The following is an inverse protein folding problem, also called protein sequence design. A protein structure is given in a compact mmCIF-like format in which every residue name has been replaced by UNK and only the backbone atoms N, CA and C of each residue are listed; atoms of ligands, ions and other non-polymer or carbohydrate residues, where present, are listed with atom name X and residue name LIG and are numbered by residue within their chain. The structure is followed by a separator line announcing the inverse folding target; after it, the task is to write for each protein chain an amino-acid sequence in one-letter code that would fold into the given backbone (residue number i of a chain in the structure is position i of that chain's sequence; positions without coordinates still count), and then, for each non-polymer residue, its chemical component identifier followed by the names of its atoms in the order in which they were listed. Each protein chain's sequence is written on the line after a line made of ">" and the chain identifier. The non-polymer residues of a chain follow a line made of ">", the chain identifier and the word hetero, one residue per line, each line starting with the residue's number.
data_IF_360090372140
#
_entry.id   IF_360090372140
#
_cell.length_a   1.000
_cell.length_b   1.000
_cell.length_c   1.000
_cell.angle_alpha   90.00
_cell.angle_beta   90.00
_cell.angle_gamma   90.00
#
_symmetry.space_group_name_H-M   'P 1'
#
loop_
_entity.id
_entity.type
_entity.pdbx_description
1 polymer ?
#
# COMPACT_ATOMS: atom_id res chain seq x y z
N UNK A 1 -3.33 -22.22 39.42
CA UNK A 1 -2.86 -20.84 39.60
C UNK A 1 -3.45 -20.40 38.08
N UNK A 2 -4.29 -19.15 38.68
CA UNK A 2 -5.16 -18.13 38.01
C UNK A 2 -4.99 -17.11 37.35
N UNK A 3 -3.96 -17.17 35.42
CA UNK A 3 -3.72 -15.91 35.19
C UNK A 3 -4.94 -15.52 34.73
N UNK A 4 -4.97 -14.03 35.29
CA UNK A 4 -6.44 -13.04 34.68
C UNK A 4 -5.75 -12.29 33.15
N UNK A 5 -6.51 -12.55 32.30
CA UNK A 5 -6.32 -12.09 30.57
C UNK A 5 -6.87 -10.73 31.31
N UNK A 6 -6.06 -9.46 31.20
CA UNK A 6 -6.85 -8.19 31.28
C UNK A 6 -6.89 -7.56 29.69
N UNK A 7 -8.36 -7.83 29.28
CA UNK A 7 -8.43 -6.77 28.56
C UNK A 7 -8.53 -5.82 28.23
N UNK A 8 -7.63 -4.86 27.84
CA UNK A 8 -7.76 -3.79 27.97
C UNK A 8 -8.62 -3.12 26.04
N UNK A 9 -9.56 -2.71 26.51
CA UNK A 9 -10.64 -1.92 25.66
C UNK A 9 -10.46 -0.55 25.75
N UNK A 10 -9.54 -0.30 23.94
CA UNK A 10 -9.56 0.89 23.98
C UNK A 10 -10.72 1.78 23.66
N UNK A 11 -11.01 2.66 24.65
CA UNK A 11 -11.98 3.17 24.55
C UNK A 11 -11.92 4.57 23.79
N UNK A 12 -12.76 4.67 22.67
CA UNK A 12 -12.92 5.50 21.56
C UNK A 12 -13.50 6.63 22.30
N UNK A 13 -13.01 7.89 22.62
CA UNK A 13 -13.51 9.19 23.20
C UNK A 13 -14.43 10.02 22.15
N UNK A 14 -15.68 9.55 22.46
CA UNK A 14 -16.51 10.57 21.47
C UNK A 14 -16.63 12.02 22.32
N UNK A 15 -15.91 13.17 21.63
CA UNK A 15 -16.36 14.41 21.51
C UNK A 15 -17.90 15.01 21.30
N UNK A 16 -18.60 14.32 21.97
CA UNK A 16 -19.82 15.66 21.39
C UNK A 16 -19.87 17.16 22.11
N UNK A 17 -19.76 17.52 20.65
CA UNK A 17 -19.51 19.02 20.77
C UNK A 17 -21.61 19.32 20.84
N UNK A 18 -21.93 19.91 22.13
CA UNK A 18 -23.40 20.38 21.88
C UNK A 18 -23.21 21.61 21.50
N UNK A 19 -23.96 21.90 20.20
CA UNK A 19 -24.31 22.81 19.62
C UNK A 19 -26.09 23.64 20.62
N UNK A 20 -25.21 25.02 21.22
CA UNK A 20 -26.46 25.38 22.10
C UNK A 20 -27.56 26.40 20.92
N UNK A 21 -28.46 26.40 21.23
CA UNK A 21 -29.72 26.75 20.08
C UNK A 21 -29.60 28.33 20.91
N UNK A 22 -29.88 29.23 20.36
CA UNK A 22 -30.17 30.67 20.24
C UNK A 22 -31.41 30.76 19.36
N UNK A 23 -32.51 31.12 20.91
CA UNK A 23 -33.85 31.55 20.10
C UNK A 23 -33.53 32.56 19.61
N UNK A 24 -34.00 33.29 17.96
CA UNK A 24 -33.80 34.58 17.75
C UNK A 24 -35.39 34.77 16.80
N UNK A 25 -35.86 35.84 17.44
CA UNK A 25 -37.24 35.94 16.77
C UNK A 25 -37.71 36.12 15.56
N UNK A 26 -39.13 35.88 15.18
CA UNK A 26 -39.93 35.86 13.89
C UNK A 26 -39.49 36.95 13.57
N UNK A 27 -39.89 36.81 12.13
CA UNK A 27 -39.99 37.75 11.18
C UNK A 27 -40.22 37.33 10.12
N UNK A 28 -41.20 37.16 9.40
CA UNK A 28 -41.34 36.43 8.09
C UNK A 28 -40.90 37.58 7.03
N UNK A 29 -40.00 37.36 5.89
CA UNK A 29 -39.73 38.07 4.98
C UNK A 29 -41.13 37.50 3.61
N UNK A 30 -41.38 38.40 2.58
CA UNK A 30 -42.35 38.33 1.55
C UNK A 30 -41.57 37.04 0.84
N UNK A 31 -42.71 36.32 -0.05
CA UNK A 31 -41.88 35.31 -1.15
C UNK A 31 -41.29 35.85 -2.14
N UNK A 32 -39.73 35.53 -2.38
CA UNK A 32 -39.33 35.69 -3.52
C UNK A 32 -39.50 34.62 -4.52
N UNK A 33 -39.37 35.76 -5.48
CA UNK A 33 -39.88 34.91 -7.11
C UNK A 33 -38.31 33.92 -6.88
N UNK A 34 -39.22 32.45 -7.86
CA UNK A 34 -38.57 31.51 -8.34
C UNK A 34 -37.21 31.26 -8.69
N UNK A 35 -36.26 31.12 -8.12
CA UNK A 35 -35.17 31.53 -8.62
C UNK A 35 -34.65 30.26 -9.96
N UNK A 36 -34.17 31.03 -10.90
CA UNK A 36 -34.33 30.52 -12.18
C UNK A 36 -33.31 28.73 -11.84
N UNK A 37 -33.98 27.39 -12.32
CA UNK A 37 -33.12 26.13 -12.13
C UNK A 37 -31.78 26.62 -12.86
N UNK A 38 -30.74 26.42 -12.22
CA UNK A 38 -29.45 26.42 -12.54
C UNK A 38 -29.34 25.26 -13.15
N UNK A 39 -28.74 26.23 -15.04
CA UNK A 39 -27.92 25.18 -16.17
C UNK A 39 -27.71 24.14 -15.55
N UNK A 40 -28.09 22.46 -16.23
CA UNK A 40 -27.31 21.58 -16.20
C UNK A 40 -25.55 22.02 -16.29
N UNK A 41 -25.31 21.36 -15.24
CA UNK A 41 -23.44 21.38 -14.67
C UNK A 41 -22.94 20.51 -16.61
N UNK A 42 -21.81 21.28 -17.45
CA UNK A 42 -21.66 20.86 -18.46
C UNK A 42 -21.01 19.09 -17.70
N UNK A 43 -20.99 18.24 -18.65
CA UNK A 43 -20.55 17.23 -17.96
C UNK A 43 -19.30 17.34 -18.31
N UNK A 44 -18.81 16.76 -16.78
CA UNK A 44 -17.32 16.52 -16.26
C UNK A 44 -16.54 15.94 -17.19
N UNK A 45 -15.45 16.50 -17.82
CA UNK A 45 -14.19 16.26 -18.82
C UNK A 45 -13.88 14.69 -18.32
N UNK A 46 -14.40 13.33 -19.05
CA UNK A 46 -13.57 12.01 -18.69
C UNK A 46 -11.68 12.58 -17.81
N UNK A 47 -11.98 11.91 -16.34
CA UNK A 47 -11.25 11.49 -15.90
C UNK A 47 -9.91 10.70 -16.94
N UNK A 48 -8.98 11.36 -16.52
CA UNK A 48 -7.49 10.38 -17.68
C UNK A 48 -7.85 8.85 -16.35
N UNK A 49 -7.63 8.18 -17.64
CA UNK A 49 -7.61 6.32 -17.44
C UNK A 49 -6.52 6.66 -16.32
N UNK A 50 -6.47 5.79 -15.24
CA UNK A 50 -5.46 4.90 -13.96
C UNK A 50 -4.95 4.00 -14.64
N UNK A 51 -3.77 4.57 -15.42
CA UNK A 51 -2.66 3.89 -16.28
C UNK A 51 -1.91 2.79 -15.64
N UNK A 52 -1.87 3.15 -14.19
CA UNK A 52 -1.36 2.25 -13.10
C UNK A 52 -1.71 1.62 -11.89
N UNK A 53 -1.52 0.23 -11.88
CA UNK A 53 -2.61 -0.41 -10.84
C UNK A 53 -1.53 0.48 -9.50
N UNK A 54 -2.91 0.95 -8.57
CA UNK A 54 -3.10 1.61 -7.68
C UNK A 54 -2.09 2.80 -7.10
N UNK A 55 -2.56 4.29 -7.10
CA UNK A 55 -1.45 4.88 -6.10
C UNK A 55 -2.42 5.48 -5.35
N UNK A 56 -1.91 5.32 -3.41
CA UNK A 56 -2.16 6.05 -2.60
C UNK A 56 -1.43 7.50 -2.65
N UNK A 57 -0.19 7.65 -3.65
CA UNK A 57 1.02 8.58 -3.09
C UNK A 57 -0.12 10.29 -3.23
N UNK A 58 0.86 11.35 -2.98
CA UNK A 58 0.09 12.60 -3.04
C UNK A 58 0.72 12.88 -4.56
N UNK A 59 1.04 11.80 -5.20
CA UNK A 59 2.09 11.81 -6.79
C UNK A 59 1.22 12.09 -7.29
N UNK A 60 0.36 12.61 -8.89
CA UNK A 60 -0.65 12.49 -9.68
C UNK A 60 0.07 12.20 -10.71
N UNK A 61 -0.75 11.49 -11.58
CA UNK A 61 -0.27 10.65 -12.81
C UNK A 61 -0.28 11.46 -13.92
N UNK A 62 0.67 11.68 -14.75
CA UNK A 62 0.87 12.31 -16.28
C UNK A 62 -0.77 12.42 -16.88
N UNK A 63 -1.14 13.48 -16.56
CA UNK A 63 -2.95 13.71 -17.21
C UNK A 63 -2.93 13.61 -19.02
N UNK A 64 -1.95 13.55 -19.32
CA UNK A 64 -1.87 13.55 -21.21
C UNK A 64 -0.42 12.45 -21.53
N UNK A 65 -0.57 11.28 -20.99
CA UNK A 65 0.17 10.42 -21.27
C UNK A 65 0.53 10.17 -22.54
N UNK A 66 1.51 10.12 -23.32
CA UNK A 66 1.74 9.45 -24.49
C UNK A 66 1.22 8.10 -25.28
N UNK A 67 0.50 8.63 -25.98
CA UNK A 67 -0.12 6.65 -26.64
C UNK A 67 0.55 6.60 -28.64
N UNK A 68 0.18 5.60 -28.61
CA UNK A 68 0.72 4.83 -30.10
C UNK A 68 -0.40 4.02 -30.54
N UNK A 69 -0.12 4.37 -31.34
CA UNK A 69 -1.17 3.17 -32.59
C UNK A 69 -0.32 1.73 -32.78
N UNK A 70 -0.49 0.74 -32.05
CA UNK A 70 0.28 -0.47 -32.61
C UNK A 70 -0.94 -1.19 -33.42
N UNK A 71 -1.86 -0.81 -34.17
CA UNK A 71 -2.33 -2.12 -35.48
C UNK A 71 -2.87 -3.19 -34.03
N UNK A 72 -2.85 -4.47 -34.50
CA UNK A 72 -3.44 -5.64 -33.79
C UNK A 72 -3.19 -5.28 -32.17
N UNK A 73 -2.13 -4.93 -32.49
CA UNK A 73 -1.62 -4.78 -30.48
C UNK A 73 -2.55 -3.37 -29.47
N UNK A 74 -3.30 -2.51 -30.66
CA UNK A 74 -4.12 -1.43 -29.75
C UNK A 74 -3.72 0.10 -30.64
N UNK A 75 -4.92 0.61 -30.70
CA UNK A 75 -5.06 2.12 -31.36
C UNK A 75 -4.49 3.03 -29.91
N UNK A 76 -4.98 2.53 -29.05
CA UNK A 76 -4.30 3.37 -27.91
C UNK A 76 -3.65 2.95 -26.93
N UNK A 77 -2.18 2.68 -27.37
CA UNK A 77 -1.22 2.17 -26.17
C UNK A 77 -0.75 3.27 -25.43
N UNK A 78 -0.79 3.18 -24.32
CA UNK A 78 -0.22 4.35 -23.39
C UNK A 78 1.15 4.04 -22.73
N UNK A 79 1.93 4.76 -22.97
CA UNK A 79 3.44 4.87 -22.85
C UNK A 79 3.62 5.98 -20.98
N UNK A 80 4.11 5.48 -19.82
CA UNK A 80 4.36 6.43 -19.09
C UNK A 80 5.22 5.83 -18.23
N UNK A 81 5.79 6.55 -16.78
CA UNK A 81 6.92 6.07 -16.70
C UNK A 81 7.35 6.73 -15.50
N UNK A 82 8.36 6.54 -14.30
CA UNK A 82 8.97 7.10 -13.59
C UNK A 82 10.42 7.12 -12.94
N UNK A 83 11.01 8.07 -13.21
CA UNK A 83 12.66 7.91 -12.53
C UNK A 83 12.42 8.94 -11.32
N UNK A 84 13.19 8.39 -10.58
CA UNK A 84 13.51 8.85 -8.81
C UNK A 84 15.06 8.39 -8.49
N UNK A 85 15.58 9.34 -8.07
CA UNK A 85 16.79 8.60 -6.94
C UNK A 85 16.29 8.71 -5.44
N UNK A 86 16.54 7.83 -5.11
CA UNK A 86 16.59 7.86 -2.93
C UNK A 86 18.27 7.69 -2.46
N UNK A 87 17.78 8.72 -1.34
CA UNK A 87 19.18 8.69 -0.08
C UNK A 87 18.28 8.46 1.35
N UNK A 88 19.38 7.70 2.07
CA UNK A 88 19.09 8.14 3.20
C UNK A 88 20.05 8.20 4.13
N UNK A 89 19.96 8.59 5.54
CA UNK A 89 20.86 8.38 6.65
C UNK A 89 20.28 7.87 7.82
N UNK A 90 20.58 7.09 9.02
CA UNK A 90 20.17 6.38 9.89
C UNK A 90 20.40 6.54 10.64
N UNK A 91 20.64 5.68 12.28
CA UNK A 91 20.87 5.44 13.78
C UNK A 91 20.62 3.98 13.54
N UNK A 92 21.74 3.25 14.00
CA UNK A 92 21.52 2.03 14.79
C UNK A 92 21.60 1.06 13.30
N UNK A 93 21.88 1.15 12.70
CA UNK A 93 21.92 0.29 11.22
C UNK A 93 22.33 -1.28 11.39
N UNK A 94 21.47 -2.17 10.88
CA UNK A 94 21.59 -3.89 11.49
C UNK A 94 22.57 -3.91 10.70
N UNK A 95 23.38 -4.78 11.06
CA UNK A 95 23.99 -6.10 10.52
C UNK A 95 24.49 -5.66 8.73
N UNK A 96 24.87 -5.25 8.00
CA UNK A 96 25.04 -5.79 6.79
C UNK A 96 24.52 -4.14 5.47
N UNK A 97 23.81 -3.41 6.57
CA UNK A 97 23.55 -2.07 6.38
C UNK A 97 24.36 -0.93 6.33
N UNK A 98 23.89 -0.21 5.85
CA UNK A 98 24.55 1.40 6.32
C UNK A 98 24.19 2.38 6.49
N UNK A 99 24.70 3.41 7.95
CA UNK A 99 24.65 4.32 8.03
C UNK A 99 23.52 5.27 7.21
N UNK A 100 24.05 5.67 6.22
CA UNK A 100 23.75 6.97 5.19
C UNK A 100 24.01 6.16 3.53
N UNK A 101 23.31 6.21 3.00
CA UNK A 101 23.57 5.64 1.47
C UNK A 101 22.36 6.46 0.56
N UNK A 102 22.81 5.93 -0.54
CA UNK A 102 22.66 6.89 -1.95
C UNK A 102 22.36 5.77 -2.97
N UNK A 103 20.50 5.42 -3.72
CA UNK A 103 20.26 5.03 -4.99
C UNK A 103 19.27 4.94 -6.02
N UNK A 104 19.16 4.60 -6.56
CA UNK A 104 17.97 4.22 -7.60
C UNK A 104 16.86 4.25 -6.95
N UNK A 105 15.85 5.59 -7.07
CA UNK A 105 14.93 4.70 -6.01
C UNK A 105 13.23 4.10 -7.38
N UNK A 106 13.54 4.51 -8.24
CA UNK A 106 12.70 3.80 -9.63
C UNK A 106 13.37 4.16 -10.70
N UNK A 107 13.32 3.52 -12.14
CA UNK A 107 13.55 3.90 -13.36
C UNK A 107 12.89 2.23 -14.09
N UNK A 108 11.36 2.69 -14.21
CA UNK A 108 10.39 2.26 -14.47
C UNK A 108 9.78 2.81 -15.96
N UNK A 109 9.19 2.01 -16.57
CA UNK A 109 8.85 2.22 -18.16
C UNK A 109 6.82 1.11 -17.79
N UNK A 110 6.28 2.23 -18.19
CA UNK A 110 5.14 1.00 -18.26
C UNK A 110 4.22 1.74 -19.65
N UNK A 111 3.64 0.49 -20.21
CA UNK A 111 2.62 0.29 -21.62
C UNK A 111 1.86 -0.47 -21.21
N UNK A 112 0.52 0.38 -21.52
CA UNK A 112 -0.45 -0.19 -21.22
C UNK A 112 -1.79 0.24 -22.10
N UNK A 113 -2.48 -0.73 -22.32
CA UNK A 113 -3.77 -0.73 -23.02
C UNK A 113 -4.99 -1.25 -21.93
N UNK A 114 -5.80 -0.07 -21.85
CA UNK A 114 -6.95 0.15 -20.77
C UNK A 114 -8.47 -0.09 -21.35
N UNK A 115 -8.36 -0.20 -22.82
CA UNK A 115 -9.47 -0.04 -23.57
C UNK A 115 -10.22 -1.11 -24.25
N UNK A 116 -11.14 -1.67 -24.56
CA UNK A 116 -11.84 -2.91 -25.44
C UNK A 116 -12.17 -3.94 -24.68
N UNK A 117 -12.03 -5.29 -25.34
CA UNK A 117 -12.02 -6.35 -24.36
C UNK A 117 -10.73 -7.03 -23.91
N UNK A 118 -9.88 -7.05 -24.52
CA UNK A 118 -8.25 -6.96 -24.73
C UNK A 118 -7.66 -6.21 -24.33
N UNK A 119 -7.07 -6.20 -22.78
CA UNK A 119 -6.20 -5.08 -22.04
C UNK A 119 -5.18 -5.61 -22.23
N UNK A 120 -3.87 -4.71 -21.43
CA UNK A 120 -2.63 -5.40 -21.20
C UNK A 120 -1.54 -4.69 -20.47
N UNK A 121 -1.03 -4.96 -19.09
CA UNK A 121 -0.10 -3.60 -18.60
C UNK A 121 1.23 -4.71 -18.31
N UNK A 122 2.31 -4.00 -18.49
CA UNK A 122 3.71 -4.23 -18.42
C UNK A 122 4.55 -3.38 -17.85
N UNK A 123 5.05 -3.35 -16.83
CA UNK A 123 6.29 -2.77 -15.77
C UNK A 123 7.80 -2.76 -16.54
N UNK A 124 8.65 -2.50 -16.81
CA UNK A 124 9.65 -2.73 -17.27
C UNK A 124 10.79 -1.72 -17.08
N UNK A 125 11.44 -2.26 -16.00
CA UNK A 125 12.40 -1.41 -15.04
C UNK A 125 13.46 -1.52 -13.90
N UNK A 126 14.35 -0.83 -13.38
CA UNK A 126 14.78 -1.14 -12.11
C UNK A 126 13.84 -0.26 -10.83
N UNK A 127 13.96 -1.12 -9.58
CA UNK A 127 13.23 -0.68 -8.55
C UNK A 127 13.79 -0.84 -7.23
N UNK A 128 13.46 -0.14 -6.27
CA UNK A 128 14.01 -0.47 -4.89
C UNK A 128 12.83 -0.65 -4.15
N UNK A 129 12.60 -1.10 -2.73
CA UNK A 129 11.72 -1.59 -1.74
C UNK A 129 12.41 -1.19 -0.54
N UNK A 130 12.65 0.32 -0.15
CA UNK A 130 12.76 0.76 1.04
C UNK A 130 11.40 0.40 1.93
N UNK A 131 11.67 -0.64 3.36
CA UNK A 131 10.95 -0.53 4.20
C UNK A 131 11.54 -0.27 5.15
N UNK A 132 10.92 -0.20 6.63
CA UNK A 132 10.80 0.05 8.25
C UNK A 132 11.02 -1.63 8.51
N UNK A 133 11.94 -1.95 9.68
CA UNK A 133 11.95 -3.10 10.10
C UNK A 133 13.64 -3.04 10.22
N UNK A 134 13.93 -4.31 10.68
CA UNK A 134 15.57 -5.11 10.33
C UNK A 134 16.04 -5.63 9.34
N UNK A 135 15.28 -5.62 8.23
CA UNK A 135 15.94 -6.07 7.18
C UNK A 135 16.86 -4.79 6.52
N UNK A 136 18.08 -5.24 6.17
CA UNK A 136 19.34 -4.21 5.56
C UNK A 136 18.46 -3.85 4.46
N UNK A 137 19.15 -2.64 3.92
CA UNK A 137 19.01 -1.87 2.60
C UNK A 137 19.08 -2.95 1.62
N UNK A 138 18.35 -3.42 0.29
CA UNK A 138 18.93 -4.18 -1.13
C UNK A 138 18.61 -3.34 -1.71
N UNK A 139 20.18 -3.03 -2.48
CA UNK A 139 20.24 -1.94 -3.79
C UNK A 139 19.10 -2.57 -4.63
N UNK A 140 18.79 -1.66 -5.59
CA UNK A 140 17.87 -1.31 -6.47
C UNK A 140 18.52 -2.64 -7.52
N UNK A 141 19.51 -1.99 -7.98
CA UNK A 141 19.81 -3.40 -8.99
C UNK A 141 20.42 -4.90 -8.69
N UNK A 142 20.43 -5.17 -7.12
CA UNK A 142 20.14 -6.48 -6.73
C UNK A 142 19.31 -6.45 -6.22
N UNK A 143 18.03 -6.04 -5.96
CA UNK A 143 16.54 -6.08 -5.48
C UNK A 143 16.07 -6.89 -7.05
N UNK A 144 16.14 -5.49 -7.96
CA UNK A 144 15.78 -6.14 -9.39
C UNK A 144 15.61 -7.16 -10.06
N UNK A 145 17.20 -7.76 -9.89
CA UNK A 145 17.75 -9.07 -10.40
C UNK A 145 17.31 -9.95 -9.39
N UNK A 146 17.18 -10.21 -8.20
CA UNK A 146 17.04 -11.51 -7.58
C UNK A 146 15.60 -11.35 -7.33
N UNK A 147 14.57 -10.59 -7.20
CA UNK A 147 13.24 -10.38 -6.83
C UNK A 147 12.00 -11.05 -7.84
N UNK A 148 11.45 -9.70 -8.66
CA UNK A 148 10.34 -9.91 -9.41
C UNK A 148 11.10 -9.41 -10.99
N UNK A 149 12.14 -9.64 -11.18
CA UNK A 149 13.10 -9.23 -12.51
C UNK A 149 12.89 -7.77 -12.63
N UNK A 150 13.70 -7.58 -13.85
CA UNK A 150 13.42 -6.26 -15.04
C UNK A 150 11.89 -5.96 -15.37
N UNK A 151 10.47 -6.83 -15.45
CA UNK A 151 9.49 -6.97 -15.35
C UNK A 151 9.23 -7.44 -14.60
N UNK A 152 9.13 -6.50 -13.31
CA UNK A 152 8.29 -7.12 -12.16
C UNK A 152 6.97 -7.50 -11.85
N UNK A 153 5.95 -6.17 -13.48
CA UNK A 153 4.76 -6.71 -13.44
C UNK A 153 4.23 -6.87 -14.77
N UNK A 154 3.64 -7.63 -15.16
CA UNK A 154 3.02 -8.41 -16.87
C UNK A 154 1.86 -9.05 -16.66
N UNK A 155 0.88 -8.64 -17.16
CA UNK A 155 -0.44 -9.17 -17.13
C UNK A 155 -1.38 -8.49 -18.40
N UNK A 156 -1.94 -9.60 -18.91
CA UNK A 156 -3.51 -9.56 -19.64
C UNK A 156 -4.56 -9.97 -19.07
N UNK A 157 -4.98 -9.10 -19.52
CA UNK A 157 -6.81 -8.55 -18.76
C UNK A 157 -7.71 -8.36 -19.90
N UNK A 158 -8.88 -9.86 -19.84
CA UNK A 158 -9.84 -10.12 -20.42
C UNK A 158 -11.38 -9.33 -19.56
N UNK A 159 -11.82 -8.40 -20.66
CA UNK A 159 -13.36 -7.19 -19.83
C UNK A 159 -14.30 -7.95 -21.10
N UNK A 160 -14.95 -8.76 -21.17
CA UNK A 160 -15.77 -9.45 -22.32
C UNK A 160 -16.85 -7.74 -22.23
N UNK A 161 -17.24 -7.74 -23.28
CA UNK A 161 -18.36 -6.87 -23.28
C UNK A 161 -19.64 -7.29 -23.02
N UNK A 162 -19.93 -8.48 -23.06
CA UNK A 162 -21.84 -9.18 -22.84
C UNK A 162 -21.63 -9.07 -20.87
N UNK A 163 -20.44 -8.72 -20.14
CA UNK A 163 -20.40 -8.83 -19.22
C UNK A 163 -19.79 -7.52 -18.25
N UNK A 164 -20.27 -6.75 -18.14
CA UNK A 164 -20.12 -5.31 -17.75
C UNK A 164 -19.74 -5.25 -16.26
N UNK A 165 -18.67 -4.80 -15.63
CA UNK A 165 -17.99 -4.72 -14.64
C UNK A 165 -17.13 -6.28 -14.18
N UNK A 166 -16.95 -7.29 -14.86
CA UNK A 166 -16.50 -8.44 -14.98
C UNK A 166 -15.17 -8.35 -15.89
N UNK A 167 -13.81 -9.01 -15.44
CA UNK A 167 -13.29 -9.36 -15.75
C UNK A 167 -11.68 -10.57 -15.33
N UNK A 168 -11.01 -10.78 -16.62
CA UNK A 168 -10.25 -12.04 -15.72
C UNK A 168 -8.30 -11.47 -16.28
N UNK A 169 -7.80 -11.29 -15.64
CA UNK A 169 -6.39 -10.75 -15.61
C UNK A 169 -5.24 -12.10 -15.14
N UNK A 170 -4.31 -12.49 -15.74
CA UNK A 170 -3.65 -13.46 -15.65
C UNK A 170 -2.01 -12.81 -16.14
N UNK A 171 -1.20 -13.24 -14.98
CA UNK A 171 0.32 -13.01 -15.23
C UNK A 171 0.95 -12.84 -14.18
N UNK A 172 1.79 -11.35 -13.45
CA UNK A 172 2.82 -11.04 -12.73
C UNK A 172 1.51 -10.10 -12.14
N UNK A 173 0.88 -10.18 -11.49
CA UNK A 173 -0.03 -9.31 -10.60
C UNK A 173 0.42 -8.75 -9.59
N UNK A 174 -0.41 -7.31 -9.37
CA UNK A 174 -0.13 -6.69 -7.63
C UNK A 174 -0.65 -7.28 -7.17
N UNK A 175 -0.33 -7.64 -5.98
CA UNK A 175 -1.22 -7.83 -4.62
C UNK A 175 -2.31 -7.47 -4.37
N UNK A 176 -3.61 -8.19 -4.02
CA UNK A 176 -4.59 -7.57 -2.77
C UNK A 176 -4.55 -7.37 -1.53
N UNK A 177 -3.93 -7.81 -0.94
CA UNK A 177 -3.35 -7.61 0.48
C UNK A 177 -2.59 -6.14 0.60
N UNK A 178 -3.33 -5.55 1.75
CA UNK A 178 -2.21 -4.19 2.41
C UNK A 178 -3.16 -3.15 1.74
N UNK A 179 -2.66 -1.77 2.49
CA UNK A 179 -3.02 -0.35 2.46
C UNK A 179 -1.59 -0.06 1.16
N UNK A 180 -0.61 -0.32 1.67
CA UNK A 180 0.84 -0.36 1.31
C UNK A 180 1.14 -0.82 -0.12
N UNK A 181 1.57 0.14 -1.64
CA UNK A 181 1.78 -0.85 -2.76
C UNK A 181 3.25 -0.78 -2.78
N UNK A 182 3.95 -1.43 -3.86
CA UNK A 182 5.06 -2.20 -4.31
C UNK A 182 5.91 -1.21 -4.27
N UNK A 183 5.88 0.12 -5.23
CA UNK A 183 6.65 0.70 -5.65
C UNK A 183 6.74 1.93 -4.75
N UNK A 184 7.96 2.72 -4.51
CA UNK A 184 7.77 4.50 -3.41
C UNK A 184 7.16 5.11 -3.62
N UNK A 185 6.82 5.80 -5.63
CA UNK A 185 6.10 6.60 -6.12
C UNK A 185 4.54 6.18 -5.72
N UNK A 186 4.03 4.85 -5.75
CA UNK A 186 2.64 4.85 -5.38
C UNK A 186 2.48 4.52 -4.09
N UNK A 187 3.22 4.84 -3.16
CA UNK A 187 2.53 5.41 -1.84
C UNK A 187 2.66 6.66 -0.87
N UNK A 188 2.26 7.21 0.09
CA UNK A 188 2.09 8.00 0.57
C UNK A 188 3.80 8.55 1.00
N UNK A 189 4.43 7.55 1.71
CA UNK A 189 5.50 7.33 2.60
C UNK A 189 6.29 7.20 1.43
N UNK A 190 8.36 7.23 1.52
CA UNK A 190 9.02 6.50 0.91
C UNK A 190 9.24 5.70 1.27
N UNK A 191 9.60 4.99 2.71
CA UNK A 191 9.82 3.71 3.08
C UNK A 191 7.89 2.77 3.89
N UNK A 192 8.17 1.84 3.02
CA UNK A 192 6.65 0.93 3.75
C UNK A 192 7.08 0.95 5.07
N UNK A 193 5.95 0.83 5.77
CA UNK A 193 5.78 0.60 6.86
C UNK A 193 5.83 -1.04 7.86
N UNK A 194 5.93 -1.13 9.20
CA UNK A 194 5.99 -2.63 9.69
C UNK A 194 5.16 -3.77 9.25
N UNK A 195 4.03 -3.28 8.70
CA UNK A 195 2.96 -4.37 8.42
C UNK A 195 3.42 -4.97 7.29
N UNK A 196 3.76 -3.89 6.23
CA UNK A 196 3.51 -4.25 5.02
C UNK A 196 4.73 -5.35 4.73
N UNK A 197 5.35 -5.38 5.53
CA UNK A 197 6.72 -6.75 6.10
C UNK A 197 6.45 -7.95 5.51
N UNK A 198 5.13 -7.96 5.94
CA UNK A 198 4.07 -9.35 6.47
C UNK A 198 3.09 -9.73 5.16
N UNK A 199 3.25 -8.83 3.75
CA UNK A 199 1.93 -8.73 3.15
C UNK A 199 3.06 -9.48 1.72
N UNK A 200 2.14 -10.05 1.24
CA UNK A 200 2.45 -10.16 -0.23
C UNK A 200 2.80 -9.19 -1.16
N UNK A 201 3.51 -9.10 -2.27
CA UNK A 201 3.63 -7.85 -2.92
C UNK A 201 3.50 -7.92 -4.76
N UNK A 202 4.06 -9.23 -4.77
CA UNK A 202 3.81 -9.24 -6.25
C UNK A 202 3.46 -10.99 -6.63
N UNK A 203 2.62 -11.64 -6.78
CA UNK A 203 2.30 -12.78 -7.39
C UNK A 203 2.11 -13.36 -8.96
N UNK A 204 2.39 -14.54 -9.81
CA UNK A 204 1.93 -14.94 -10.51
C UNK A 204 0.61 -15.66 -10.59
N UNK A 205 -0.04 -15.82 -11.53
CA UNK A 205 -1.49 -16.37 -11.35
C UNK A 205 -2.73 -15.77 -11.90
N UNK A 206 -3.30 -15.87 -11.89
CA UNK A 206 -4.89 -15.49 -12.37
C UNK A 206 -5.63 -14.79 -11.31
N UNK A 207 -6.63 -13.57 -11.46
CA UNK A 207 -7.87 -13.23 -10.92
C UNK A 207 -8.80 -12.58 -11.74
N UNK A 208 -10.01 -12.98 -11.30
CA UNK A 208 -11.41 -12.16 -11.47
C UNK A 208 -11.19 -11.52 -10.98
N UNK A 209 -12.07 -10.68 -11.27
CA UNK A 209 -12.63 -9.07 -10.71
C UNK A 209 -14.25 -8.59 -11.20
N UNK A 210 -14.91 -8.47 -10.55
CA UNK A 210 -16.40 -8.18 -11.00
C UNK A 210 -16.90 -6.87 -9.87
N UNK A 211 -16.87 -5.49 -10.68
CA UNK A 211 -17.71 -4.78 -9.97
C UNK A 211 -18.96 -4.53 -10.34
N UNK A 212 -20.07 -4.18 -9.16
CA UNK A 212 -21.67 -3.41 -9.68
C UNK A 212 -21.76 -2.78 -8.79
N UNK A 213 -22.93 -1.74 -9.07
CA UNK A 213 -22.94 -0.61 -8.52
C UNK A 213 -21.73 0.12 -7.41
N UNK A 214 -21.90 -0.08 -5.65
CA UNK A 214 -20.70 0.46 -4.61
C UNK A 214 -19.68 -0.89 -4.43
N UNK A 215 -20.06 -1.97 -5.32
CA UNK A 215 -18.93 -3.40 -4.79
C UNK A 215 -18.65 -3.63 -6.14
N UNK A 216 -17.10 -3.79 -4.93
CA UNK A 216 -15.93 -4.80 -6.23
C UNK A 216 -15.48 -5.64 -5.22
N UNK A 217 -15.86 -7.22 -6.20
CA UNK A 217 -15.03 -8.46 -5.48
C UNK A 217 -13.83 -8.83 -6.65
N UNK A 218 -12.74 -8.91 -5.85
CA UNK A 218 -11.38 -9.71 -6.61
C UNK A 218 -11.26 -11.04 -5.74
N UNK A 219 -10.89 -11.98 -6.67
CA UNK A 219 -10.51 -13.37 -6.41
C UNK A 219 -9.21 -13.58 -7.20
N UNK A 220 -8.71 -14.14 -6.85
CA UNK A 220 -7.06 -14.65 -7.06
C UNK A 220 -6.93 -16.14 -6.63
N UNK A 221 -6.06 -16.85 -7.43
CA UNK A 221 -5.53 -17.77 -7.13
C UNK A 221 -4.07 -18.09 -8.17
N UNK A 222 -2.89 -17.43 -7.11
CA UNK A 222 -1.51 -17.30 -7.35
C UNK A 222 -0.75 -18.01 -6.71
N UNK A 223 0.35 -17.84 -6.80
CA UNK A 223 2.03 -18.16 -5.71
C UNK A 223 2.10 -17.32 -4.42
N UNK A 224 1.02 -16.70 -4.21
CA UNK A 224 1.59 -15.53 -3.16
C UNK A 224 2.63 -15.04 -3.10
N UNK A 225 3.39 -15.43 -2.45
CA UNK A 225 5.17 -14.53 -2.06
C UNK A 225 5.63 -14.95 -3.19
N UNK A 226 5.49 -14.78 -4.50
CA UNK A 226 6.24 -15.23 -5.14
C UNK A 226 7.01 -16.82 -5.31
N UNK A 227 6.26 -17.54 -4.67
CA UNK A 227 6.92 -18.82 -4.48
C UNK A 227 7.21 -19.63 -5.50
N UNK A 228 6.74 -19.48 -6.44
CA UNK A 228 6.85 -20.44 -7.76
C UNK A 228 5.92 -21.80 -6.97
N UNK A 229 4.79 -21.74 -6.61
CA UNK A 229 4.09 -22.74 -6.16
C UNK A 229 2.62 -22.19 -6.12
N UNK A 230 1.63 -22.08 -7.10
CA UNK A 230 0.64 -21.73 -7.10
C UNK A 230 -0.62 -22.48 -6.31
N UNK A 231 -0.31 -21.79 -5.07
CA UNK A 231 -1.10 -22.69 -3.78
C UNK A 231 -1.93 -21.50 -2.79
N UNK A 232 -2.13 -20.16 -3.61
CA UNK A 232 -2.75 -19.40 -2.85
C UNK A 232 -3.59 -18.53 -3.24
N UNK A 233 -5.01 -19.18 -2.47
CA UNK A 233 -6.44 -17.90 -2.95
C UNK A 233 -5.79 -16.63 -2.29
N UNK A 234 -6.50 -15.34 -2.52
CA UNK A 234 -6.71 -13.89 -1.93
C UNK A 234 -7.84 -13.46 -2.64
N UNK A 235 -8.37 -12.89 -2.05
CA UNK A 235 -9.64 -11.85 -2.14
C UNK A 235 -9.68 -10.71 -1.25
N UNK A 236 -10.44 -9.43 -2.10
CA UNK A 236 -10.63 -8.62 -1.43
C UNK A 236 -11.96 -8.22 -1.70
N UNK A 237 -12.89 -7.94 -1.28
CA UNK A 237 -14.29 -7.20 -1.15
C UNK A 237 -14.12 -4.83 -1.02
N UNK A 238 -14.60 -4.99 -1.61
CA UNK A 238 -14.20 -3.05 -1.39
C UNK A 238 -15.83 -2.73 -1.38
N UNK A 239 -16.28 -1.95 -0.79
CA UNK A 239 -17.34 -0.89 -1.00
C UNK A 239 -17.23 0.49 -0.75
N UNK A 240 -18.03 0.94 -1.65
CA UNK A 240 -17.89 2.40 -1.36
C UNK A 240 -19.63 2.56 -0.57
N UNK A 241 -19.27 3.14 0.45
CA UNK A 241 -19.80 4.14 1.35
C UNK A 241 -20.83 5.09 0.57
N UNK A 242 -19.80 5.83 0.19
CA UNK A 242 -20.14 7.43 0.31
C UNK A 242 -19.19 7.46 -1.07
N UNK A 243 -19.05 9.02 -1.58
CA UNK A 243 -17.91 9.45 -1.91
C UNK A 243 -17.02 9.75 -1.49
N UNK A 244 -16.87 10.44 -0.47
CA UNK A 244 -15.90 9.99 1.05
C UNK A 244 -14.94 9.08 1.39
N UNK A 245 -15.84 8.23 1.51
CA UNK A 245 -15.62 6.87 2.05
C UNK A 245 -15.33 5.66 1.33
N UNK A 246 -14.87 4.58 1.78
CA UNK A 246 -14.71 3.16 1.13
C UNK A 246 -14.22 2.39 2.44
N UNK A 247 -14.65 1.22 2.28
CA UNK A 247 -14.27 0.29 3.50
C UNK A 247 -13.91 -1.37 2.29
N UNK A 248 -12.38 -1.61 2.97
CA UNK A 248 -11.88 -2.95 2.07
C UNK A 248 -11.75 -3.93 3.08
N UNK A 249 -11.76 -5.18 2.69
CA UNK A 249 -11.55 -6.57 3.49
C UNK A 249 -11.21 -7.46 2.24
N UNK A 250 -9.77 -7.81 3.09
CA UNK A 250 -8.85 -8.39 2.40
C UNK A 250 -8.82 -9.84 3.04
N UNK A 251 -8.38 -11.13 2.59
CA UNK A 251 -8.08 -12.34 3.05
C UNK A 251 -7.18 -13.16 2.40
N UNK A 252 -5.85 -13.47 2.45
CA UNK A 252 -5.70 -14.46 1.89
C UNK A 252 -5.05 -16.00 2.78
N UNK A 253 -4.96 -17.03 2.23
CA UNK A 253 -4.67 -18.14 2.57
C UNK A 253 -4.20 -19.44 1.38
N UNK A 254 -3.31 -19.73 1.87
CA UNK A 254 -2.87 -21.32 1.00
C UNK A 254 -3.82 -22.91 0.87
N UNK A 255 -3.86 -23.41 0.10
CA UNK A 255 -4.54 -24.68 -0.38
C UNK A 255 -3.82 -25.58 0.15
N UNK A 256 -2.01 -25.74 0.00
CA UNK A 256 -0.89 -26.42 0.51
C UNK A 256 -0.10 -25.97 0.78
N UNK A 257 1.00 -26.46 1.57
CA UNK A 257 1.67 -25.51 2.46
C UNK A 257 3.27 -26.50 1.66
N UNK A 258 4.19 -25.84 1.85
CA UNK A 258 5.57 -26.15 1.02
C UNK A 258 6.79 -25.28 1.75
N UNK A 259 8.04 -25.49 1.77
CA UNK A 259 9.30 -25.40 2.42
C UNK A 259 10.21 -24.22 1.80
N UNK A 260 9.48 -23.75 0.49
CA UNK A 260 10.30 -22.76 -0.55
C UNK A 260 10.76 -21.96 0.09
N UNK A 261 12.22 -21.31 -0.16
CA UNK A 261 12.20 -20.14 -0.02
C UNK A 261 12.74 -19.41 -0.80
N UNK A 262 12.55 -18.07 -1.45
CA UNK A 262 13.50 -17.44 -2.32
C UNK A 262 13.30 -15.82 -1.88
N UNK A 263 14.40 -15.45 -2.30
CA UNK A 263 15.03 -14.12 -2.15
C UNK A 263 13.48 -12.96 -1.81
N UNK A 264 12.24 -13.19 -2.03
CA UNK A 264 11.54 -12.08 -1.77
C UNK A 264 10.60 -13.10 -0.79
N UNK A 265 10.90 -14.50 -0.88
CA UNK A 265 9.82 -15.33 0.24
C UNK A 265 10.41 -15.99 1.01
N UNK A 266 10.38 -15.55 2.84
CA UNK A 266 10.45 -16.41 3.78
C UNK A 266 9.50 -17.75 3.97
N UNK A 267 9.66 -19.11 4.02
CA UNK A 267 8.55 -20.07 4.49
C UNK A 267 7.49 -19.71 5.26
N UNK A 268 7.90 -18.87 6.23
CA UNK A 268 6.41 -18.95 7.15
C UNK A 268 5.70 -17.97 6.41
N UNK A 269 5.62 -17.03 5.48
CA UNK A 269 5.22 -15.79 5.53
C UNK A 269 3.98 -16.66 4.10
N UNK A 270 5.06 -17.67 3.39
CA UNK A 270 4.30 -17.94 2.52
C UNK A 270 3.30 -19.28 2.84
N UNK A 271 3.46 -20.11 4.14
CA UNK A 271 2.40 -20.66 4.77
C UNK A 271 1.32 -19.84 5.74
N UNK A 272 1.52 -18.64 5.53
CA UNK A 272 0.40 -18.00 6.50
C UNK A 272 -0.82 -17.70 6.19
N UNK A 273 -1.68 -17.23 6.99
CA UNK A 273 -2.93 -16.70 6.12
C UNK A 273 -3.11 -15.33 6.74
N UNK A 274 -3.58 -14.49 5.97
CA UNK A 274 -3.27 -12.79 6.42
C UNK A 274 -4.77 -12.31 6.06
N UNK A 275 -5.53 -11.55 7.28
CA UNK A 275 -6.71 -10.51 7.00
C UNK A 275 -6.08 -9.11 6.99
N UNK A 276 -6.92 -8.63 6.11
CA UNK A 276 -6.87 -7.14 6.71
C UNK A 276 -8.12 -6.12 6.71
N UNK A 277 -8.88 -5.28 7.57
CA UNK A 277 -9.86 -4.25 6.84
C UNK A 277 -9.34 -3.02 7.21
N UNK A 278 -9.64 -2.10 5.89
CA UNK A 278 -9.19 -0.69 5.54
C UNK A 278 -10.05 0.36 5.56
N UNK A 279 -10.24 1.64 6.34
CA UNK A 279 -11.04 2.10 5.85
C UNK A 279 -10.46 3.63 5.24
N UNK A 280 -10.82 4.04 3.93
CA UNK A 280 -10.24 5.20 3.09
C UNK A 280 -11.44 6.59 3.54
N UNK A 281 -11.29 7.09 4.41
CA UNK A 281 -12.07 8.70 4.74
C UNK A 281 -11.56 9.59 4.05
N UNK A 282 -12.14 10.86 3.31
CA UNK A 282 -11.70 11.81 2.55
C UNK A 282 -12.50 13.27 3.56
N UNK A 283 -12.05 14.18 3.97
CA UNK A 283 -12.48 15.15 4.18
C UNK A 283 -11.66 16.36 4.09
N UNK A 284 -12.47 16.83 3.32
CA UNK A 284 -11.68 18.31 2.87
C UNK A 284 -10.08 18.21 1.90
N UNK A 285 -8.65 18.87 2.86
CA UNK A 285 -7.78 18.48 2.51
C UNK A 285 -7.19 17.30 2.83
N UNK A 286 -8.01 16.52 4.05
CA UNK A 286 -7.50 15.56 4.54
C UNK A 286 -8.07 14.21 3.82
N UNK A 287 -6.91 13.41 4.26
CA UNK A 287 -7.32 11.60 3.64
C UNK A 287 -6.59 11.05 5.17
N UNK A 288 -7.93 9.88 5.16
CA UNK A 288 -7.06 9.22 6.03
C UNK A 288 -7.28 7.80 5.97
N UNK A 289 -6.62 6.83 6.08
CA UNK A 289 -6.37 5.26 5.82
C UNK A 289 -5.97 4.33 7.05
N UNK A 290 -6.61 4.56 7.99
CA UNK A 290 -6.94 3.25 9.46
C UNK A 290 -7.08 2.09 8.49
N UNK A 291 -6.17 0.87 9.10
CA UNK A 291 -6.32 -0.35 9.03
C UNK A 291 -5.97 -1.33 10.55
N UNK A 292 -6.13 -2.17 10.28
CA UNK A 292 -5.78 -3.28 10.95
C UNK A 292 -5.59 -4.61 9.94
N UNK A 293 -4.44 -5.58 10.48
CA UNK A 293 -3.88 -6.52 9.99
C UNK A 293 -4.00 -7.30 11.30
N UNK A 294 -3.95 -9.15 10.64
CA UNK A 294 -3.65 -10.04 11.00
C UNK A 294 -3.28 -10.81 10.48
N UNK A 295 -2.22 -11.80 11.36
CA UNK A 295 -1.24 -12.82 10.17
C UNK A 295 -1.54 -14.04 10.95
N UNK A 296 -1.57 -15.20 10.49
CA UNK A 296 -1.27 -16.67 11.42
C UNK A 296 -0.55 -17.39 10.44
N UNK A 297 0.79 -17.64 10.72
CA UNK A 297 1.50 -18.76 10.34
C UNK A 297 0.79 -20.09 11.27
N UNK A 298 0.47 -21.68 10.96
CA UNK A 298 0.53 -22.27 11.73
C UNK A 298 2.11 -23.01 11.70
N UNK A 299 1.87 -23.75 12.72
CA UNK A 299 3.18 -24.87 13.42
C UNK A 299 3.21 -25.81 11.97
N UNK A 300 4.70 -25.71 11.36
CA UNK A 300 4.23 -26.74 10.16
C UNK A 300 6.21 -27.33 10.51
N UNK A 301 6.42 -28.46 10.84
CA UNK A 301 7.64 -28.88 11.75
C UNK A 301 8.52 -29.19 10.03
N UNK A 302 8.06 -29.83 9.14
CA UNK A 302 9.02 -30.22 7.66
C UNK A 302 9.96 -28.86 7.57
N UNK A 303 9.12 -27.47 7.95
CA UNK A 303 9.86 -26.31 7.32
C UNK A 303 10.64 -25.75 9.20
N UNK A 304 10.82 -26.78 10.17
CA UNK A 304 11.45 -26.45 11.09
C UNK A 304 10.91 -26.08 12.31
N UNK A 305 9.52 -24.97 12.70
CA UNK A 305 8.91 -24.90 13.60
C UNK A 305 7.31 -25.37 13.74
N UNK A 306 7.49 -25.78 15.30
CA UNK A 306 6.93 -26.89 15.94
C UNK A 306 5.31 -26.18 16.70
N UNK A 307 5.29 -24.27 16.29
CA UNK A 307 4.19 -23.56 17.13
C UNK A 307 3.86 -22.84 16.13
N UNK A 308 2.85 -22.82 16.15
CA UNK A 308 2.03 -21.64 15.75
C UNK A 308 2.89 -19.75 16.01
N UNK A 309 2.29 -18.93 14.83
CA UNK A 309 2.84 -17.79 15.16
C UNK A 309 1.89 -16.93 14.31
N UNK A 310 0.88 -16.03 15.15
CA UNK A 310 -0.11 -14.66 15.46
C UNK A 310 0.94 -13.80 15.07
N UNK A 311 0.44 -12.85 14.43
CA UNK A 311 1.27 -11.37 14.10
C UNK A 311 -0.33 -10.44 13.80
N UNK A 312 -0.47 -9.72 14.59
CA UNK A 312 -1.63 -8.50 15.23
C UNK A 312 -1.23 -6.90 14.99
N UNK A 313 -1.66 -5.93 14.29
CA UNK A 313 -1.06 -4.39 14.25
C UNK A 313 -2.31 -4.18 13.54
N UNK A 314 -2.40 -2.48 13.53
CA UNK A 314 -2.63 -1.40 13.03
C UNK A 314 -1.89 -0.38 12.54
N UNK A 315 -2.74 0.44 11.41
CA UNK A 315 -1.79 1.39 11.08
C UNK A 315 -2.95 2.58 10.87
N UNK A 316 -2.32 3.86 10.87
CA UNK A 316 -3.36 5.42 10.39
C UNK A 316 -2.21 5.72 9.43
N UNK A 317 -2.45 5.83 8.36
CA UNK A 317 -2.17 6.45 6.94
C UNK A 317 -2.91 7.85 6.59
N UNK A 318 -2.24 8.91 6.82
CA UNK A 318 -2.96 10.42 6.87
C UNK A 318 -2.34 11.13 5.94
N UNK A 319 -2.86 11.99 5.37
CA UNK A 319 -2.12 13.35 4.39
C UNK A 319 -3.27 14.01 4.36
N UNK A 320 -2.64 15.34 4.49
CA UNK A 320 -2.90 16.71 4.18
C UNK A 320 -2.84 17.70 2.90
N UNK A 321 -3.28 17.91 1.76
CA UNK A 321 -2.70 18.17 0.85
C UNK A 321 -3.27 19.98 1.41
N UNK A 322 -2.36 20.97 0.52
CA UNK A 322 -2.46 22.14 1.01
C UNK A 322 -3.48 22.42 -0.70
N UNK A 323 -4.30 24.04 0.18
CA UNK A 323 -4.73 24.40 -0.96
C UNK A 323 -4.17 25.08 -2.54
N UNK A 324 -4.31 24.88 -3.11
CA UNK A 324 -3.75 25.29 -4.58
C UNK A 324 -3.49 26.66 -4.59
N UNK A 325 -4.60 27.15 -4.25
CA UNK A 325 -4.54 28.99 -3.89
C UNK A 325 -3.66 29.51 -2.76
N UNK A 326 -2.52 28.34 -1.65
CA UNK A 326 -2.03 28.47 -1.00
C UNK A 326 -0.63 28.70 -1.55
N UNK A 327 0.40 29.58 -0.76
CA UNK A 327 1.61 29.63 -1.20
C UNK A 327 2.39 28.50 -0.92
N UNK A 328 1.61 27.48 0.01
CA UNK A 328 2.20 25.88 -0.32
C UNK A 328 1.69 25.16 -1.01
N UNK A 329 0.98 25.81 -2.48
CA UNK A 329 0.39 24.96 -3.69
C UNK A 329 1.54 23.95 -4.16
N UNK A 330 0.67 22.44 -4.05
CA UNK A 330 1.89 21.39 -4.53
C UNK A 330 2.52 20.43 -3.38
N UNK A 331 2.24 21.14 -1.96
CA UNK A 331 2.73 20.52 -0.89
C UNK A 331 1.78 19.58 -0.42
N UNK A 332 1.84 18.67 0.30
CA UNK A 332 1.23 17.64 1.05
C UNK A 332 1.89 17.44 2.26
N UNK A 333 1.27 16.44 3.29
CA UNK A 333 2.21 15.94 4.39
C UNK A 333 1.32 14.72 4.54
N UNK A 334 1.97 13.41 4.13
CA UNK A 334 1.78 12.40 4.63
C UNK A 334 2.34 11.99 5.87
N UNK A 335 1.69 10.97 6.46
CA UNK A 335 1.99 10.76 7.47
C UNK A 335 1.33 9.38 7.89
N UNK A 336 2.35 8.14 8.71
CA UNK A 336 2.14 7.23 9.48
C UNK A 336 2.35 7.09 10.48
N UNK A 337 1.88 6.77 11.75
CA UNK A 337 1.59 6.10 12.97
C UNK A 337 1.11 4.50 12.72
N UNK A 338 1.78 3.42 13.01
CA UNK A 338 1.98 2.03 13.37
C UNK A 338 1.92 1.10 14.88
N UNK A 339 1.27 0.22 15.10
CA UNK A 339 1.66 -0.54 15.89
C UNK A 339 1.48 -2.00 15.72
N UNK A 340 2.60 -3.12 15.70
CA UNK A 340 2.74 -4.24 15.42
C UNK A 340 3.18 -5.30 16.18
N UNK A 341 2.22 -6.18 16.94
CA UNK A 341 2.80 -7.29 17.83
C UNK A 341 2.72 -9.02 17.05
N UNK A 342 3.56 -9.84 18.14
CA UNK A 342 3.89 -10.67 17.33
C UNK A 342 3.59 -12.24 18.55
N UNK A 343 3.09 -12.65 18.84
CA UNK A 343 2.77 -14.00 19.74
C UNK A 343 4.08 -14.88 20.04
N UNK A 344 4.66 -15.33 21.15
CA UNK A 344 5.64 -16.53 21.47
C UNK A 344 5.76 -17.61 21.02
N UNK A 345 5.50 -17.28 19.23
CA UNK A 345 5.88 -19.04 18.39
C UNK A 345 7.08 -18.83 18.67
N UNK A 346 7.52 -19.85 17.46
CA UNK A 346 8.96 -20.82 17.32
C UNK A 346 10.43 -19.81 16.96
N UNK A 347 10.13 -18.71 17.12
CA UNK A 347 11.20 -17.96 16.65
C UNK A 347 11.97 -18.12 15.10
N UNK A 348 11.22 -18.60 14.59
CA UNK A 348 11.70 -18.93 13.02
C UNK A 348 11.27 -17.55 11.98
N UNK A 349 12.11 -17.15 11.81
CA UNK A 349 11.72 -16.33 10.24
C UNK A 349 10.70 -15.31 9.98
N UNK A 350 10.20 -14.82 11.34
CA UNK A 350 9.10 -13.57 10.97
C UNK A 350 9.78 -12.42 10.74
N UNK A 351 9.46 -11.75 9.70
CA UNK A 351 10.12 -10.68 9.70
C UNK A 351 10.20 -9.10 10.18
N UNK A 352 9.52 -9.39 11.59
CA UNK A 352 10.11 -8.94 12.60
C UNK A 352 11.21 -9.00 13.54
N UNK A 353 10.64 -8.62 14.63
CA UNK A 353 12.10 -8.86 15.39
C UNK A 353 11.70 -10.01 16.49
N UNK A 354 11.28 -11.46 15.98
CA UNK A 354 11.46 -12.36 16.89
C UNK A 354 10.24 -12.74 17.59
N UNK A 355 9.64 -13.70 18.23
CA UNK A 355 8.77 -14.19 19.12
C UNK A 355 8.63 -13.24 20.20
N UNK A 356 7.39 -12.92 20.69
CA UNK A 356 6.88 -12.09 21.70
C UNK A 356 7.21 -10.47 21.37
N UNK A 357 8.13 -10.25 20.57
CA UNK A 357 8.27 -8.82 20.16
C UNK A 357 7.37 -8.26 19.72
N UNK A 358 7.22 -6.74 19.77
CA UNK A 358 6.64 -5.72 19.61
C UNK A 358 6.99 -4.06 19.34
N UNK A 359 6.08 -3.91 18.20
CA UNK A 359 7.21 -2.46 17.52
C UNK A 359 6.12 -1.19 17.13
N UNK A 360 6.52 -0.39 17.45
CA UNK A 360 5.36 1.01 16.80
C UNK A 360 6.60 1.86 16.24
N UNK A 361 5.40 2.40 15.08
CA UNK A 361 6.42 3.52 14.45
C UNK A 361 5.77 4.32 14.43
N UNK A 362 6.55 5.92 13.65
CA UNK A 362 6.02 7.58 13.35
C UNK A 362 6.75 7.50 11.97
N UNK A 363 6.04 8.42 10.98
CA UNK A 363 6.11 8.72 9.59
C UNK A 363 6.33 9.83 9.10
N UNK A 364 7.05 11.07 8.86
CA UNK A 364 5.78 12.12 8.62
C UNK A 364 7.23 12.27 7.05
N UNK A 365 6.71 12.88 5.66
CA UNK A 365 6.73 12.64 4.49
C UNK A 365 6.82 13.99 3.68
N UNK A 366 6.43 15.09 4.17
CA UNK A 366 6.51 16.42 3.45
C UNK A 366 6.95 16.01 1.65
N UNK A 367 6.15 16.33 1.13
CA UNK A 367 6.14 16.30 -0.47
C UNK A 367 5.64 17.48 -1.27
N UNK A 368 6.48 17.71 -2.18
CA UNK A 368 6.30 19.08 -2.92
C UNK A 368 6.24 18.31 -4.89
N UNK A 369 5.42 18.37 -5.32
CA UNK A 369 4.95 18.54 -6.61
C UNK A 369 5.06 19.72 -7.03
N UNK A 370 5.93 19.74 -8.30
CA UNK A 370 5.52 20.66 -9.79
C UNK A 370 5.52 20.21 -10.74
N UNK A 371 4.32 20.40 -11.54
CA UNK A 371 4.06 19.75 -12.85
C UNK A 371 4.85 17.80 -12.50
N UNK A 372 5.54 17.37 -13.36
CA UNK A 372 5.55 15.80 -13.40
C UNK A 372 7.10 15.75 -12.33
N UNK A 373 7.43 16.67 -11.60
CA UNK A 373 8.52 16.55 -11.06
C UNK A 373 7.77 16.45 -9.21
N UNK A 374 8.90 15.69 -8.60
CA UNK A 374 8.45 15.98 -7.21
C UNK A 374 10.07 15.67 -6.56
N UNK A 375 9.62 16.02 -5.00
CA UNK A 375 10.41 16.00 -3.97
C UNK A 375 9.99 15.34 -2.87
N UNK A 376 10.63 14.78 -1.96
CA UNK A 376 9.81 13.72 -0.86
C UNK A 376 11.01 14.07 0.38
N UNK A 377 10.60 14.72 1.31
CA UNK A 377 11.60 14.29 2.68
C UNK A 377 10.76 13.29 3.88
N UNK A 378 11.48 12.18 4.05
CA UNK A 378 10.57 11.88 4.90
C UNK A 378 11.72 11.41 6.24
N UNK A 379 11.20 11.78 7.59
CA UNK A 379 11.81 11.11 8.87
C UNK A 379 11.10 10.03 9.25
N UNK A 380 11.43 9.14 9.71
CA UNK A 380 10.89 8.25 10.25
C UNK A 380 11.65 7.53 11.88
N UNK A 381 10.72 6.89 13.08
CA UNK A 381 11.48 6.33 14.05
C UNK A 381 10.46 4.85 14.09
N UNK A 382 11.51 4.04 14.64
CA UNK A 382 10.68 2.92 15.22
C UNK A 382 11.40 2.65 16.62
N UNK A 383 10.41 2.24 17.40
CA UNK A 383 10.36 2.05 19.02
C UNK A 383 10.10 0.58 18.81
N UNK A 384 10.60 -0.44 19.58
CA UNK A 384 10.93 -1.47 19.64
C UNK A 384 10.78 -1.80 21.29
N UNK A 385 9.61 -2.95 21.43
CA UNK A 385 9.31 -3.94 23.02
C UNK A 385 9.31 -4.95 22.71
N UNK A 386 9.31 -6.06 23.94
CA UNK A 386 9.70 -7.45 23.80
C UNK A 386 10.91 -7.90 23.66
N UNK A 387 11.29 -9.38 24.02
CA UNK A 387 12.31 -9.84 22.79
C UNK A 387 12.48 -9.94 21.48
N UNK A 388 13.49 -10.69 21.28
CA UNK A 388 13.90 -10.68 20.19
C UNK A 388 15.03 -9.72 19.18
N UNK A 389 16.22 -9.57 18.28
CA UNK A 389 16.66 -9.01 17.98
C UNK A 389 16.08 -7.39 17.30
N UNK A 390 16.69 -6.65 17.53
CA UNK A 390 16.77 -5.26 17.31
C UNK A 390 17.14 -4.56 15.92
N UNK A 391 17.95 -3.34 16.76
CA UNK A 391 18.99 -2.72 15.54
C UNK A 391 20.40 -2.56 15.93
N UNK A 392 21.30 -2.08 15.35
CA UNK A 392 22.44 -1.79 15.28
C UNK A 392 23.36 -3.58 14.92
N UNK A 393 24.60 -2.96 14.50
CA UNK A 393 25.14 -4.41 14.07
C UNK A 393 25.52 -5.62 14.79
N UNK A 394 24.86 -5.88 16.44
CA UNK A 394 24.73 -6.67 17.20
C UNK A 394 23.02 -6.68 17.40
N UNK A 395 22.19 -6.11 16.30
CA UNK A 395 21.01 -6.17 17.28
C UNK A 395 20.32 -5.95 18.48
N UNK A 396 20.81 -5.36 19.51
CA UNK A 396 21.24 -4.99 20.65
C UNK A 396 20.65 -4.05 21.00
N UNK A 397 19.87 -2.63 19.73
CA UNK A 397 19.47 -1.54 19.89
C UNK A 397 18.03 -1.82 19.55
N UNK A 398 17.19 -1.30 20.78
CA UNK A 398 15.81 -1.17 20.64
C UNK A 398 15.20 0.10 20.12
N UNK A 399 15.49 1.19 18.94
CA UNK A 399 15.45 1.87 18.25
C UNK A 399 15.76 2.45 16.96
N UNK A 400 15.44 2.80 15.90
CA UNK A 400 16.13 3.34 15.09
C UNK A 400 15.46 4.86 14.11
N UNK A 401 16.38 6.14 13.82
CA UNK A 401 15.67 7.32 13.63
C UNK A 401 16.43 7.04 12.01
N UNK A 402 15.47 7.42 10.90
CA UNK A 402 16.12 7.36 9.94
C UNK A 402 15.51 8.08 8.66
N UNK A 403 16.06 9.58 8.14
CA UNK A 403 15.94 10.61 7.51
C UNK A 403 15.81 9.90 5.88
N UNK A 404 15.35 10.20 5.21
CA UNK A 404 15.49 9.80 3.53
C UNK A 404 14.51 11.34 2.42
N UNK A 405 15.63 10.94 1.44
CA UNK A 405 15.38 12.39 0.72
C UNK A 405 14.97 11.22 -1.03
N UNK A 406 13.68 11.80 -1.32
CA UNK A 406 13.78 10.99 -3.17
C UNK A 406 13.24 12.32 -3.95
N UNK A 407 13.91 11.96 -4.75
CA UNK A 407 13.85 13.10 -5.99
C UNK A 407 13.20 12.62 -7.65
N UNK A 408 12.42 12.42 -8.40
CA UNK A 408 11.87 12.13 -9.15
C UNK A 408 10.83 13.08 -10.38
N UNK A 409 10.79 12.00 -11.39
CA UNK A 409 9.84 12.87 -12.68
C UNK A 409 8.63 11.75 -12.34
N UNK A 410 7.42 12.46 -12.93
CA UNK A 410 6.73 11.20 -13.26
C UNK A 410 5.96 11.74 -15.35
N UNK A 411 6.21 11.08 -15.74
CA UNK A 411 6.08 11.19 -17.25
C UNK A 411 5.35 10.41 -18.38
#
# INVERSE_FOLDING_TARGET
>A
MNHRITALLATAAALTFSAGAALADDQAPAPAAPAAAPAPAAPAAPMPPSLQPSMTAPLAQNPMPMSLDLGPLGKKVYITGVVSGIGYAQTNAVAGDHDAFGDLGNAQIFINKIDGQFQYFIDIGAYSLPALGTLPYVKATTLTTNSYDVVPMAYFKFAPAALPGFSIQAGKLPTLIGAEYTFTYQNMNIARGLLWGLEPVISRGVQANYTTGPVTVNLAFTDGYYSNDLNTISGELTYVISPTDTVMFQGQGNTSRNTRSTFTTAPILNNSSIFDVIWTHTMGPWSFTPYFQYTHAPAFTAAGWSKATDTWGGALLASYAFDSKSMLSGVSIPMRVEYVAQSNGTGVGVPLWGPGSNGWSITVTPTYTINRWFARLEGSYVGLGGGGSGYGSDGSKKDQVRGMLELGVLF
#
